data_IF_707917171196
#
_entry.id   IF_707917171196
#
_cell.length_a   1.000
_cell.length_b   1.000
_cell.length_c   1.000
_cell.angle_alpha   90.00
_cell.angle_beta   90.00
_cell.angle_gamma   90.00
#
_symmetry.space_group_name_H-M   'P 1'
#
loop_
_entity.id
_entity.type
_entity.pdbx_description
1 polymer ?
#
# COMPACT_ATOMS: atom_id res chain seq x y z
N UNK A 1 13.61 -7.56 -17.97
CA UNK A 1 12.92 -8.46 -16.66
C UNK A 1 12.09 -6.99 -15.96
N UNK A 2 10.99 -7.25 -15.98
CA UNK A 2 10.04 -5.98 -14.76
C UNK A 2 10.21 -6.46 -13.62
N UNK A 3 10.39 -5.67 -12.59
CA UNK A 3 10.82 -5.82 -11.60
C UNK A 3 9.54 -6.32 -11.08
N UNK A 4 9.41 -7.57 -10.48
CA UNK A 4 8.67 -8.02 -9.87
C UNK A 4 7.85 -7.55 -8.54
N UNK A 5 8.83 -7.05 -7.67
CA UNK A 5 8.19 -6.15 -6.36
C UNK A 5 8.69 -4.62 -6.29
N UNK A 6 8.00 -3.99 -5.69
CA UNK A 6 8.61 -2.43 -5.41
C UNK A 6 8.47 -2.52 -3.87
N UNK A 7 9.58 -1.57 -3.49
CA UNK A 7 9.67 -1.08 -2.05
C UNK A 7 9.34 0.03 -1.66
N UNK A 8 8.44 0.31 -0.64
CA UNK A 8 7.77 1.61 -0.31
C UNK A 8 8.64 1.27 1.19
N UNK A 9 8.90 2.42 1.20
CA UNK A 9 9.95 3.37 2.13
C UNK A 9 9.23 4.51 3.10
N UNK A 10 9.16 4.35 4.43
CA UNK A 10 8.05 5.47 5.30
C UNK A 10 9.39 6.58 5.13
N UNK A 11 9.13 7.47 6.15
CA UNK A 11 9.51 8.70 6.16
C UNK A 11 10.66 8.60 7.74
N UNK A 12 10.87 7.59 8.31
CA UNK A 12 12.01 6.75 8.86
C UNK A 12 12.97 6.06 8.65
N UNK A 13 12.65 5.48 6.93
CA UNK A 13 13.41 4.57 6.11
C UNK A 13 13.24 3.20 6.69
N UNK A 14 11.67 3.22 7.12
CA UNK A 14 11.56 1.39 7.01
C UNK A 14 11.31 0.99 5.57
N UNK A 15 11.24 0.23 5.32
CA UNK A 15 11.40 -0.50 3.82
C UNK A 15 10.18 -2.22 3.77
N UNK A 16 9.25 -1.66 3.19
CA UNK A 16 8.36 -3.04 3.02
C UNK A 16 8.65 -3.18 1.53
N UNK A 17 8.54 -4.43 1.44
CA UNK A 17 8.64 -5.20 -0.12
C UNK A 17 7.43 -5.81 -0.76
N UNK A 18 6.68 -5.42 -1.14
CA UNK A 18 5.27 -5.47 -1.91
C UNK A 18 4.83 -5.75 -2.91
N UNK A 19 4.48 -6.87 -3.30
CA UNK A 19 4.34 -7.31 -5.16
C UNK A 19 3.84 -6.26 -5.76
N UNK A 20 4.29 -5.79 -7.03
CA UNK A 20 3.83 -4.71 -8.05
C UNK A 20 2.50 -4.70 -8.58
N UNK A 21 2.01 -6.12 -8.55
CA UNK A 21 0.47 -6.21 -8.50
C UNK A 21 -0.28 -5.64 -7.60
N UNK A 22 0.52 -5.87 -6.08
CA UNK A 22 -0.49 -5.17 -5.22
C UNK A 22 -0.15 -3.69 -5.01
N UNK A 23 1.06 -3.45 -5.14
CA UNK A 23 0.97 -1.44 -4.97
C UNK A 23 0.36 -1.06 -6.09
N UNK A 24 -0.13 -1.88 -7.06
CA UNK A 24 -0.65 -1.06 -8.35
C UNK A 24 -2.29 -0.46 -8.02
N UNK A 25 -2.55 -1.07 -6.87
CA UNK A 25 -3.62 -1.03 -6.66
C UNK A 25 -4.32 0.43 -6.61
N UNK A 26 -2.48 0.89 -6.23
CA UNK A 26 -3.36 2.51 -5.27
C UNK A 26 -3.06 3.49 -6.93
N UNK A 27 -3.44 4.12 -7.63
CA UNK A 27 -3.57 4.66 -9.07
C UNK A 27 -2.06 6.19 -8.27
N UNK A 28 -1.96 6.27 -6.95
CA UNK A 28 -0.66 7.27 -6.89
C UNK A 28 0.61 6.56 -6.63
N UNK A 29 0.60 5.61 -6.20
CA UNK A 29 1.91 4.47 -6.31
C UNK A 29 1.87 4.01 -7.81
N UNK A 30 1.15 3.85 -8.67
CA UNK A 30 0.55 3.37 -10.01
C UNK A 30 1.46 4.76 -10.43
N UNK A 31 1.09 5.83 -10.31
CA UNK A 31 1.86 7.31 -11.57
C UNK A 31 2.52 7.68 -10.71
N UNK A 32 3.31 7.09 -9.61
CA UNK A 32 4.48 7.81 -9.27
C UNK A 32 5.64 6.97 -10.58
N UNK A 33 6.67 8.41 -10.66
CA UNK A 33 7.41 8.34 -11.24
C UNK A 33 8.64 7.33 -11.36
N UNK A 34 9.12 6.43 -10.35
CA UNK A 34 9.67 5.50 -10.19
C UNK A 34 9.11 4.50 -10.65
N UNK A 35 7.92 3.99 -11.01
CA UNK A 35 7.34 3.03 -11.82
C UNK A 35 7.64 3.04 -13.39
N UNK A 36 7.45 4.57 -13.69
CA UNK A 36 7.79 4.58 -15.31
C UNK A 36 8.77 4.40 -15.84
N UNK A 37 10.09 4.82 -15.02
CA UNK A 37 11.42 4.50 -15.35
C UNK A 37 11.91 3.10 -15.24
N UNK A 38 11.16 1.98 -14.23
CA UNK A 38 11.29 1.07 -14.18
C UNK A 38 12.87 1.19 -13.20
N UNK A 39 13.87 2.01 -13.21
CA UNK A 39 14.97 1.96 -12.43
C UNK A 39 15.28 1.09 -10.87
N UNK A 40 14.23 1.75 -10.39
CA UNK A 40 14.87 1.59 -9.02
C UNK A 40 13.61 0.51 -7.94
N UNK A 41 12.30 1.02 -8.16
CA UNK A 41 11.54 0.23 -7.66
C UNK A 41 10.97 0.61 -6.28
N UNK A 42 11.70 1.67 -5.74
CA UNK A 42 11.74 1.59 -4.47
C UNK A 42 10.54 2.98 -4.36
N UNK A 43 10.03 3.51 -3.47
CA UNK A 43 9.10 4.54 -3.41
C UNK A 43 9.08 5.09 -2.08
N UNK A 44 9.41 6.34 -1.79
CA UNK A 44 9.28 6.68 -0.40
C UNK A 44 8.03 7.51 -0.19
N UNK A 45 7.56 7.39 1.09
CA UNK A 45 6.31 8.13 1.64
C UNK A 45 6.40 8.75 3.00
N UNK A 46 5.51 9.74 2.77
CA UNK A 46 5.75 10.96 4.29
C UNK A 46 4.76 10.23 4.61
N UNK A 47 5.25 9.18 5.42
CA UNK A 47 4.13 8.74 6.51
C UNK A 47 5.28 7.95 7.60
N UNK A 48 4.90 7.58 8.50
CA UNK A 48 5.59 6.99 9.74
C UNK A 48 5.68 5.17 9.65
N UNK A 49 6.49 4.67 10.11
CA UNK A 49 6.43 3.39 9.89
C UNK A 49 4.77 2.36 10.22
N UNK A 50 4.76 3.05 11.27
CA UNK A 50 3.39 2.41 11.57
C UNK A 50 1.85 2.25 10.71
N UNK A 51 1.82 3.79 10.56
CA UNK A 51 1.08 4.01 9.22
C UNK A 51 1.08 3.47 7.78
N UNK A 52 2.59 3.09 7.54
CA UNK A 52 2.47 2.46 6.19
C UNK A 52 2.86 1.06 6.87
N UNK A 53 3.25 0.08 7.49
CA UNK A 53 2.37 -1.11 7.42
C UNK A 53 1.19 -1.14 7.56
N UNK A 54 0.33 -0.93 8.44
CA UNK A 54 -0.84 -0.91 7.98
C UNK A 54 -1.51 -0.38 6.34
N UNK A 55 -1.02 0.16 6.11
CA UNK A 55 -1.38 0.48 4.74
C UNK A 55 -1.03 -0.55 3.36
N UNK A 56 0.10 -0.98 4.05
CA UNK A 56 0.77 -2.35 3.63
C UNK A 56 0.17 -3.51 3.49
N UNK A 57 -0.63 -3.66 4.75
CA UNK A 57 -1.78 -5.17 4.97
C UNK A 57 -3.03 -4.81 4.52
N UNK A 58 -3.63 -3.79 3.97
CA UNK A 58 -4.83 -3.19 3.65
C UNK A 58 -4.85 -3.59 1.80
N UNK A 59 -3.36 -2.93 1.45
CA UNK A 59 -3.10 -3.32 0.14
C UNK A 59 -3.26 -5.02 -0.63
N UNK A 60 -2.69 -5.45 0.65
CA UNK A 60 -2.57 -7.43 0.41
C UNK A 60 -4.36 -7.62 0.56
N UNK A 61 -5.05 -7.02 1.71
CA UNK A 61 -6.28 -7.63 1.89
C UNK A 61 -7.35 -7.47 0.99
N UNK A 62 -6.90 -6.25 0.40
CA UNK A 62 -7.90 -5.50 -0.82
C UNK A 62 -6.97 -6.51 -1.96
N UNK A 63 -6.45 -7.04 -2.38
CA UNK A 63 -5.29 -7.43 -3.12
C UNK A 63 -6.42 -9.01 -3.53
N UNK A 64 -6.38 -9.71 -2.37
CA UNK A 64 -7.05 -11.53 -1.79
C UNK A 64 -7.88 -11.28 -1.64
N UNK A 65 -8.86 -10.17 -1.61
CA UNK A 65 -10.82 -10.02 -1.44
C UNK A 65 -11.33 -9.49 -2.56
N UNK A 66 -10.67 -8.77 -3.77
CA UNK A 66 -11.13 -7.86 -4.46
C UNK A 66 -12.38 -8.96 -4.91
N UNK A 67 -12.17 -9.95 -5.18
CA UNK A 67 -12.95 -10.68 -6.55
C UNK A 67 -13.79 -11.56 -5.37
N UNK A 68 -13.99 -10.86 -4.14
CA UNK A 68 -15.09 -11.74 -2.71
C UNK A 68 -15.81 -11.20 -2.22
N UNK A 69 -16.16 -9.73 -2.89
CA UNK A 69 -16.62 -8.45 -2.11
C UNK A 69 -17.87 -8.88 -1.93
N UNK A 70 -18.45 -9.46 -2.39
CA UNK A 70 -19.46 -10.28 -2.48
C UNK A 70 -20.22 -11.72 -1.50
N UNK A 71 -19.10 -12.27 -1.00
CA UNK A 71 -18.85 -13.30 -0.28
C UNK A 71 -19.24 -13.40 1.44
N UNK A 72 -19.92 -14.06 2.17
CA UNK A 72 -19.47 -13.75 3.60
C UNK A 72 -18.19 -14.02 4.27
N UNK A 73 -17.45 -14.57 3.16
CA UNK A 73 -16.12 -15.21 4.06
C UNK A 73 -15.01 -14.14 3.84
N UNK A 74 -15.45 -12.68 3.63
CA UNK A 74 -14.42 -11.27 3.77
C UNK A 74 -14.01 -11.53 5.57
N UNK A 75 -13.12 -11.37 5.74
CA UNK A 75 -13.01 -10.86 7.44
C UNK A 75 -12.43 -9.33 7.45
N UNK A 76 -13.04 -8.92 8.48
CA UNK A 76 -13.10 -7.53 9.19
C UNK A 76 -11.52 -7.09 9.26
N UNK A 77 -11.30 -6.44 7.88
CA UNK A 77 -10.10 -5.45 8.21
C UNK A 77 -9.90 -4.68 9.54
N UNK A 78 -9.35 -4.89 10.95
CA UNK A 78 -9.08 -4.30 11.63
C UNK A 78 -8.20 -2.76 11.95
N UNK A 79 -8.57 -1.48 12.30
CA UNK A 79 -8.20 -0.89 11.89
C UNK A 79 -7.31 0.01 13.42
N UNK A 80 -6.56 -0.23 14.02
CA UNK A 80 -5.66 0.56 15.02
C UNK A 80 -6.85 1.72 15.39
N UNK A 81 -7.31 2.20 16.37
CA UNK A 81 -8.01 3.33 16.86
C UNK A 81 -7.31 4.67 16.86
N UNK A 82 -5.88 4.48 17.43
CA UNK A 82 -4.84 5.46 17.58
C UNK A 82 -4.43 5.98 16.18
N UNK A 83 -4.47 5.24 15.33
CA UNK A 83 -4.06 5.91 14.18
C UNK A 83 -5.10 5.84 12.66
N UNK A 84 -6.38 5.97 13.34
CA UNK A 84 -7.44 6.25 12.24
C UNK A 84 -7.72 7.16 11.11
N UNK A 85 -7.37 8.37 12.29
CA UNK A 85 -7.93 9.58 11.61
C UNK A 85 -6.75 10.16 10.86
N UNK A 86 -4.97 9.24 10.78
CA UNK A 86 -3.86 9.70 9.81
C UNK A 86 -3.91 8.42 9.00
N UNK A 87 -4.30 7.56 9.17
CA UNK A 87 -4.39 6.46 7.94
C UNK A 87 -5.98 7.08 7.18
N UNK A 88 -6.78 7.92 7.93
CA UNK A 88 -7.88 8.38 6.79
C UNK A 88 -7.13 9.28 5.49
N UNK A 89 -6.42 10.10 6.30
CA UNK A 89 -5.62 11.09 4.95
C UNK A 89 -4.82 10.51 4.37
N UNK A 90 -4.20 9.35 4.62
CA UNK A 90 -2.98 8.63 3.72
C UNK A 90 -3.59 7.76 2.87
N UNK A 91 -4.69 7.38 3.19
CA UNK A 91 -5.27 6.12 2.35
C UNK A 91 -6.18 7.59 1.17
N UNK A 92 -6.48 8.34 1.65
CA UNK A 92 -7.40 9.73 0.44
C UNK A 92 -6.10 10.00 -0.37
N UNK A 93 -4.55 10.30 -0.11
CA UNK A 93 -3.67 10.66 -0.63
C UNK A 93 -3.17 9.81 -1.21
N UNK A 94 -3.62 8.15 -1.01
CA UNK A 94 -2.94 6.62 -1.64
C UNK A 94 -4.57 6.45 -2.67
N UNK A 95 -5.59 7.53 -3.03
CA UNK A 95 -6.36 6.89 -3.33
C UNK A 95 -7.26 5.32 -3.63
N UNK A 96 -7.10 4.56 -2.17
CA UNK A 96 -7.32 3.81 -1.74
C UNK A 96 -8.69 3.55 -0.96
#
# INVERSE_FOLDING_TARGET
MENTYVTLVSSEGFRFVVLKEIALISPVLKSSHEFEEGKTGVITLDMDAESLEVVVDYLHYHHKYKEQADSENVPEFKIPTALALELLVKADFLDI
#
